data_IF_250394341383
#
_entry.id   IF_250394341383
#
_cell.length_a   1.000
_cell.length_b   1.000
_cell.length_c   1.000
_cell.angle_alpha   90.00
_cell.angle_beta   90.00
_cell.angle_gamma   90.00
#
_symmetry.space_group_name_H-M   'P 1'
#
loop_
_entity.id
_entity.type
_entity.pdbx_description
1 polymer ?
#
# COMPACT_ATOMS: atom_id res chain seq x y z
N UNK A 1 16.17 -10.31 12.48
CA UNK A 1 15.08 -11.21 12.84
C UNK A 1 13.95 -10.42 13.61
N UNK A 2 14.06 -8.86 13.58
CA UNK A 2 12.86 -8.32 14.37
C UNK A 2 11.60 -8.13 13.67
N UNK A 3 11.25 -8.12 12.10
CA UNK A 3 10.37 -8.11 11.84
C UNK A 3 9.21 -9.20 11.53
N UNK A 4 10.04 -10.80 11.76
CA UNK A 4 9.71 -11.93 11.96
C UNK A 4 9.23 -12.35 13.66
N UNK A 5 9.74 -11.10 14.25
CA UNK A 5 9.34 -11.54 15.75
C UNK A 5 8.13 -10.56 15.59
N UNK A 6 8.07 -9.66 15.52
CA UNK A 6 6.69 -8.79 15.41
C UNK A 6 5.25 -9.29 14.83
N UNK A 7 5.62 -9.84 13.36
CA UNK A 7 4.52 -10.92 12.86
C UNK A 7 4.22 -12.30 13.59
N UNK A 8 5.28 -12.61 13.98
CA UNK A 8 4.72 -13.75 14.97
C UNK A 8 4.38 -13.63 16.79
N UNK A 9 4.43 -12.20 17.07
CA UNK A 9 3.26 -11.56 18.15
C UNK A 9 2.44 -11.95 17.33
N UNK A 10 1.79 -10.84 15.80
CA UNK A 10 0.60 -11.04 15.35
C UNK A 10 -0.18 -12.63 15.21
N UNK A 11 0.44 -12.98 14.51
CA UNK A 11 0.32 -14.59 14.11
C UNK A 11 -0.52 -15.53 15.73
N UNK A 12 0.20 -14.82 16.54
CA UNK A 12 0.21 -15.95 18.06
C UNK A 12 -1.62 -15.36 19.02
N UNK A 13 -1.83 -14.08 18.10
CA UNK A 13 -3.36 -13.11 18.78
C UNK A 13 -2.85 -12.12 19.38
N UNK A 14 -1.77 -11.36 19.93
CA UNK A 14 -1.36 -10.38 20.67
C UNK A 14 -1.40 -9.92 19.99
N UNK A 15 -2.34 -8.31 20.39
CA UNK A 15 -2.60 -7.27 20.46
C UNK A 15 -1.44 -6.63 20.95
N UNK A 16 -0.61 -5.66 20.05
CA UNK A 16 -0.20 -4.59 20.43
C UNK A 16 -0.46 -3.84 21.71
N UNK A 17 0.10 -3.17 22.33
CA UNK A 17 -0.18 -2.48 23.22
C UNK A 17 -0.99 -0.87 22.75
N UNK A 18 -1.91 -0.03 22.70
CA UNK A 18 -1.55 0.95 22.38
C UNK A 18 -0.84 2.40 22.24
N UNK A 19 -0.02 2.22 22.62
CA UNK A 19 1.14 3.26 23.04
C UNK A 19 1.99 2.94 21.70
N UNK A 20 2.14 1.40 21.23
CA UNK A 20 2.85 0.98 19.94
C UNK A 20 1.71 1.80 19.00
N UNK A 21 0.58 1.90 18.59
CA UNK A 21 -0.05 2.29 17.98
C UNK A 21 -0.26 3.67 17.75
N UNK A 22 -0.12 4.23 18.91
CA UNK A 22 0.28 5.98 18.98
C UNK A 22 1.36 6.08 18.69
N UNK A 23 2.66 5.71 18.78
CA UNK A 23 3.60 5.78 17.97
C UNK A 23 3.57 5.72 16.47
N UNK A 24 2.81 4.91 16.08
CA UNK A 24 2.46 4.35 14.62
C UNK A 24 2.30 5.59 14.10
N UNK A 25 1.41 6.26 14.47
CA UNK A 25 0.68 7.48 14.43
C UNK A 25 1.55 9.12 13.58
N UNK A 26 2.93 9.00 14.51
CA UNK A 26 3.75 9.35 14.40
C UNK A 26 4.79 9.79 13.34
N UNK A 27 5.10 8.27 12.75
CA UNK A 27 5.76 7.74 11.44
C UNK A 27 5.25 8.41 10.73
N UNK A 28 6.60 9.48 9.95
CA UNK A 28 6.16 9.82 8.92
C UNK A 28 6.18 9.43 7.48
N UNK A 29 6.46 7.67 7.30
CA UNK A 29 6.41 6.74 6.41
C UNK A 29 5.21 6.07 6.93
N UNK A 30 4.17 5.74 5.88
CA UNK A 30 3.12 4.80 6.16
C UNK A 30 2.75 3.87 5.03
N UNK A 31 2.36 2.43 6.05
CA UNK A 31 1.58 1.90 4.39
C UNK A 31 0.18 1.77 4.86
N UNK A 32 -0.18 2.49 3.39
CA UNK A 32 -1.45 2.08 3.00
C UNK A 32 -2.21 1.11 1.70
N UNK A 33 -3.38 0.91 2.09
CA UNK A 33 -4.35 0.23 0.78
C UNK A 33 -4.91 1.25 0.10
N UNK A 34 -4.76 1.46 -1.21
CA UNK A 34 -5.09 1.65 -2.18
C UNK A 34 -6.15 0.97 -3.10
N UNK A 35 -7.46 1.28 -3.40
CA UNK A 35 -8.50 0.84 -4.19
C UNK A 35 -8.52 1.01 -5.59
N UNK A 36 -8.07 0.70 -6.59
CA UNK A 36 -8.74 1.26 -8.24
C UNK A 36 -9.69 1.16 -8.22
N UNK A 37 -10.50 1.96 -8.56
CA UNK A 37 -11.82 2.07 -8.68
C UNK A 37 -12.20 2.18 -10.44
N UNK A 38 -13.11 2.20 -11.22
CA UNK A 38 -13.41 2.34 -12.74
C UNK A 38 -13.38 3.49 -12.93
N UNK A 39 -12.21 4.21 -13.70
CA UNK A 39 -12.06 5.63 -14.07
C UNK A 39 -11.17 6.16 -13.60
N UNK A 40 -10.11 5.37 -12.37
CA UNK A 40 -8.96 6.01 -12.01
C UNK A 40 -7.94 5.89 -13.10
N UNK A 41 -6.85 6.42 -12.45
CA UNK A 41 -5.90 7.61 -13.37
C UNK A 41 -4.85 6.09 -13.72
N UNK A 42 -4.86 5.57 -12.39
CA UNK A 42 -3.95 4.23 -12.71
C UNK A 42 -4.25 3.03 -13.59
N UNK A 43 -5.24 3.04 -13.47
CA UNK A 43 -6.42 1.70 -14.46
C UNK A 43 -5.46 1.61 -15.71
N UNK A 44 -5.20 0.88 -16.19
CA UNK A 44 -4.74 0.10 -17.17
C UNK A 44 -2.93 0.50 -17.14
N UNK A 45 -2.44 1.13 -16.26
CA UNK A 45 -1.20 1.63 -16.32
C UNK A 45 -0.47 0.86 -15.24
N UNK A 46 0.88 0.84 -15.61
CA UNK A 46 2.13 -0.14 -15.20
C UNK A 46 2.34 0.11 -13.45
N UNK A 47 2.37 -0.81 -12.91
CA UNK A 47 2.96 -0.44 -11.19
C UNK A 47 4.32 -0.02 -10.98
N UNK A 48 5.27 0.40 -12.15
CA UNK A 48 6.08 1.30 -11.99
C UNK A 48 5.77 2.89 -12.34
N UNK A 49 4.57 2.71 -13.06
CA UNK A 49 4.56 4.48 -13.18
C UNK A 49 3.37 5.32 -11.93
N UNK A 50 3.17 4.47 -10.79
CA UNK A 50 2.10 5.33 -10.59
C UNK A 50 2.64 6.75 -9.83
N UNK A 51 4.56 6.42 -9.11
CA UNK A 51 5.21 7.70 -8.53
C UNK A 51 4.77 8.76 -9.77
N UNK A 52 5.34 8.92 -11.19
CA UNK A 52 4.87 9.67 -12.05
C UNK A 52 3.16 9.73 -12.56
N UNK A 53 2.25 9.37 -12.40
CA UNK A 53 1.39 9.45 -12.52
C UNK A 53 0.36 10.27 -11.32
N UNK A 54 0.92 9.99 -10.30
CA UNK A 54 0.42 10.77 -9.25
C UNK A 54 1.01 12.04 -8.53
N UNK A 55 2.64 11.94 -9.13
CA UNK A 55 3.47 12.95 -8.60
C UNK A 55 4.21 12.80 -7.11
N UNK A 56 3.83 11.66 -7.02
CA UNK A 56 4.11 11.30 -5.22
C UNK A 56 4.96 10.16 -5.42
N UNK A 57 6.18 9.83 -4.10
CA UNK A 57 7.15 8.78 -4.16
C UNK A 57 5.95 7.64 -3.84
N UNK A 58 5.31 6.63 -4.24
CA UNK A 58 4.87 5.30 -3.98
C UNK A 58 5.63 4.31 -4.09
N UNK A 59 5.83 3.51 -2.74
CA UNK A 59 6.10 1.93 -3.17
C UNK A 59 5.43 1.29 -3.25
N UNK A 60 5.18 0.48 -4.69
CA UNK A 60 3.73 -0.31 -4.36
C UNK A 60 4.75 -1.96 -3.63
N UNK A 61 3.88 -2.27 -2.86
CA UNK A 61 4.09 -3.76 -2.46
C UNK A 61 3.70 -4.88 -2.26
N UNK A 62 2.42 -4.91 -2.30
CA UNK A 62 1.23 -5.76 -2.76
C UNK A 62 0.40 -5.57 -3.67
N UNK A 63 -0.01 -6.66 -4.64
CA UNK A 63 -1.33 -6.25 -5.25
C UNK A 63 -2.39 -7.45 -5.26
N UNK A 64 -3.47 -6.93 -4.73
CA UNK A 64 -4.60 -7.97 -4.30
C UNK A 64 -5.75 -7.93 -5.29
N UNK A 65 -5.87 -9.07 -6.42
CA UNK A 65 -6.46 -8.69 -7.82
C UNK A 65 -7.54 -9.91 -6.64
N UNK A 66 -9.28 -10.11 -6.40
CA UNK A 66 -10.02 -10.81 -6.09
C UNK A 66 -9.08 -11.57 -4.55
N UNK A 67 -9.19 -13.02 -4.77
CA UNK A 67 -8.43 -13.74 -3.39
C UNK A 67 -6.78 -14.18 -3.94
N UNK A 68 -6.52 -13.34 -5.00
CA UNK A 68 -5.44 -13.54 -5.36
C UNK A 68 -4.43 -12.31 -4.58
N UNK A 69 -3.07 -12.54 -4.51
CA UNK A 69 -2.34 -11.69 -3.50
C UNK A 69 -0.60 -11.86 -4.40
N UNK A 70 -0.02 -10.61 -4.45
CA UNK A 70 1.41 -10.80 -5.22
C UNK A 70 2.00 -9.62 -4.74
N UNK A 71 3.41 -10.26 -4.11
CA UNK A 71 3.83 -9.42 -3.09
C UNK A 71 5.24 -9.30 -3.81
N UNK A 72 5.83 -8.34 -4.04
CA UNK A 72 6.56 -7.57 -4.64
C UNK A 72 6.02 -7.70 -6.05
N UNK A 73 5.28 -6.91 -6.73
CA UNK A 73 4.84 -7.32 -7.72
C UNK A 73 5.65 -6.67 -8.97
N UNK A 74 6.37 -6.99 -10.27
CA UNK A 74 6.98 -6.56 -11.59
C UNK A 74 7.16 -5.38 -11.34
N UNK A 75 7.86 -4.71 -12.19
CA UNK A 75 7.69 -3.45 -12.73
C UNK A 75 6.55 -3.00 -13.78
N UNK A 76 6.70 -4.20 -14.73
CA UNK A 76 5.58 -4.52 -15.62
C UNK A 76 4.09 -4.11 -15.29
N UNK A 77 3.73 -5.12 -14.26
CA UNK A 77 2.04 -5.39 -14.08
C UNK A 77 1.23 -4.24 -13.81
N UNK A 78 0.27 -4.90 -15.13
CA UNK A 78 -0.40 -3.80 -15.26
C UNK A 78 -2.30 -3.88 -14.17
N UNK A 79 -1.58 -2.36 -13.84
CA UNK A 79 -3.16 -2.38 -12.84
C UNK A 79 -4.82 -2.48 -13.26
N UNK A 80 -5.58 -2.85 -12.91
CA UNK A 80 -6.89 -3.20 -13.36
C UNK A 80 -8.05 -2.43 -12.34
N UNK A 81 -9.22 -2.17 -12.59
CA UNK A 81 -9.97 -1.85 -11.58
C UNK A 81 -10.97 -2.81 -11.20
N UNK A 82 -10.92 -2.60 -10.07
CA UNK A 82 -11.17 -4.03 -8.88
C UNK A 82 -9.70 -4.17 -7.93
N UNK A 83 -8.21 -3.68 -8.62
CA UNK A 83 -7.22 -4.17 -7.28
C UNK A 83 -7.19 -3.22 -6.53
N UNK A 84 -6.24 -3.88 -5.46
CA UNK A 84 -5.89 -3.34 -4.07
C UNK A 84 -4.79 -3.10 -4.04
N UNK A 85 -4.04 -2.39 -4.04
CA UNK A 85 -2.95 -2.08 -4.10
C UNK A 85 -2.05 -1.61 -2.22
N UNK A 86 -1.12 -2.55 -2.27
CA UNK A 86 -0.67 -1.56 -0.59
C UNK A 86 0.83 -1.22 -0.75
N UNK A 87 0.59 0.20 -0.81
CA UNK A 87 1.68 1.21 -0.93
C UNK A 87 2.48 1.16 0.20
N UNK A 88 3.65 2.16 0.43
CA UNK A 88 4.72 2.51 1.45
C UNK A 88 4.71 3.95 0.54
N UNK A 89 4.25 5.35 1.53
CA UNK A 89 4.31 6.35 1.07
C UNK A 89 4.54 7.52 2.63
N UNK A 90 5.08 8.60 2.12
CA UNK A 90 4.70 9.79 3.50
C UNK A 90 3.43 9.91 4.03
N UNK A 91 3.42 10.60 4.78
CA UNK A 91 1.95 10.69 5.31
C UNK A 91 1.70 11.85 4.46
N UNK A 92 2.52 12.66 3.85
CA UNK A 92 2.15 14.22 2.85
C UNK A 92 1.04 13.73 1.45
N UNK A 93 2.23 12.87 0.98
CA UNK A 93 1.84 11.54 -0.44
C UNK A 93 0.55 10.95 0.01
N UNK A 94 -0.47 10.69 0.92
CA UNK A 94 -1.35 10.06 1.30
C UNK A 94 -2.49 9.93 0.50
N UNK A 95 -2.63 11.73 0.78
CA UNK A 95 -3.97 12.15 0.16
C UNK A 95 -3.92 12.38 -1.39
N UNK A 96 -3.18 12.22 -1.77
CA UNK A 96 -2.85 12.07 -3.83
C UNK A 96 -3.33 10.48 -4.21
N UNK A 97 -2.45 10.12 -3.35
CA UNK A 97 -3.03 8.82 -3.62
C UNK A 97 -4.65 7.94 -3.09
N UNK A 98 -4.99 8.81 -2.48
CA UNK A 98 -6.59 8.54 -2.31
C UNK A 98 -7.37 9.03 -2.93
N UNK A 99 -6.97 10.15 -3.92
CA UNK A 99 -8.13 10.79 -4.92
C UNK A 99 -7.50 10.51 -6.03
N UNK A 100 -6.39 9.75 -6.86
CA UNK A 100 -5.75 9.30 -7.78
C UNK A 100 -5.70 7.84 -8.20
N UNK A 101 -5.98 7.25 -6.95
CA UNK A 101 -6.60 5.80 -6.92
C UNK A 101 -7.86 5.31 -6.71
N UNK A 102 -8.45 6.59 -6.98
CA UNK A 102 -9.95 6.20 -6.35
C UNK A 102 -11.07 6.56 -7.31
#
# INVERSE_FOLDING_TARGET
>A
DAAGDLAAIFLKGFKLHPVVYESLKEVEEIVVPVRIKQGSKLAGKKISDISEELGVVATPLIVCRGKRRLINPPEDFVIEPGDTIIVRATREDMEELKEGGG
#
